data_IF_497551421982
#
_entry.id   IF_497551421982
#
_cell.length_a   1.000
_cell.length_b   1.000
_cell.length_c   1.000
_cell.angle_alpha   90.00
_cell.angle_beta   90.00
_cell.angle_gamma   90.00
#
_symmetry.space_group_name_H-M   'P 1'
#
loop_
_entity.id
_entity.type
_entity.pdbx_description
1 polymer ?
#
# COMPACT_ATOMS: atom_id res chain seq x y z
N UNK A 1 21.41 -7.82 -13.85
CA UNK A 1 20.42 -7.92 -13.60
C UNK A 1 19.71 -9.03 -13.94
N UNK A 2 19.44 -10.13 -13.10
CA UNK A 2 18.17 -11.08 -13.50
C UNK A 2 16.97 -11.13 -14.32
N UNK A 3 16.25 -11.49 -15.10
CA UNK A 3 15.03 -11.25 -15.46
C UNK A 3 13.77 -11.18 -14.38
N UNK A 4 14.00 -11.64 -13.17
CA UNK A 4 12.63 -11.38 -12.42
C UNK A 4 12.91 -10.01 -12.06
N UNK A 5 14.44 -9.72 -11.43
CA UNK A 5 14.62 -8.15 -10.89
C UNK A 5 14.05 -7.45 -12.33
N UNK A 6 14.17 -7.31 -13.89
CA UNK A 6 14.27 -6.48 -14.86
C UNK A 6 12.52 -6.32 -14.77
N UNK A 7 12.00 -7.35 -14.85
CA UNK A 7 10.29 -7.78 -14.60
C UNK A 7 9.65 -6.80 -13.63
N UNK A 8 10.42 -7.08 -12.13
CA UNK A 8 10.10 -6.48 -11.16
C UNK A 8 10.41 -4.78 -11.72
N UNK A 9 11.06 -4.20 -12.00
CA UNK A 9 11.73 -3.00 -12.38
C UNK A 9 10.67 -2.49 -13.22
N UNK A 10 10.20 -3.08 -14.40
CA UNK A 10 9.49 -2.59 -15.41
C UNK A 10 7.70 -2.12 -14.44
N UNK A 11 7.92 -3.26 -13.70
CA UNK A 11 6.26 -2.70 -12.79
C UNK A 11 5.98 -1.80 -11.89
N UNK A 12 7.28 -1.15 -11.33
CA UNK A 12 7.78 0.29 -10.52
C UNK A 12 6.65 0.95 -10.27
N UNK A 13 6.52 1.49 -12.00
CA UNK A 13 5.29 2.68 -11.68
C UNK A 13 3.93 2.24 -11.58
N UNK A 14 3.44 1.16 -12.31
CA UNK A 14 2.15 0.68 -11.87
C UNK A 14 2.41 0.63 -10.35
N UNK A 15 3.12 -0.61 -9.70
CA UNK A 15 2.79 -0.84 -8.30
C UNK A 15 2.53 0.76 -7.54
N UNK A 16 3.84 1.50 -7.93
CA UNK A 16 3.36 2.84 -7.22
C UNK A 16 2.04 3.38 -7.28
N UNK A 17 1.57 3.37 -8.40
CA UNK A 17 0.27 3.91 -8.73
C UNK A 17 -1.01 3.29 -7.88
N UNK A 18 -1.00 1.99 -7.94
CA UNK A 18 -2.03 0.99 -7.34
C UNK A 18 -1.81 1.49 -6.23
N UNK A 19 0.00 1.83 -4.98
CA UNK A 19 -0.12 2.26 -4.01
C UNK A 19 -0.54 2.88 -3.45
N UNK A 20 -0.29 4.07 -4.43
CA UNK A 20 -1.31 5.71 -4.41
C UNK A 20 -2.85 5.61 -4.77
N UNK A 21 -3.45 4.12 -5.56
CA UNK A 21 -4.76 4.66 -5.83
C UNK A 21 -5.82 3.86 -4.30
N UNK A 22 -5.29 2.71 -3.69
CA UNK A 22 -5.73 1.96 -2.27
C UNK A 22 -5.44 3.17 -1.36
N UNK A 23 -4.53 4.17 -1.26
CA UNK A 23 -4.30 4.92 -0.28
C UNK A 23 -5.22 6.15 -0.39
N UNK A 24 -5.85 6.64 -1.52
CA UNK A 24 -6.67 7.28 -2.12
C UNK A 24 -8.19 7.17 -1.69
N UNK A 25 -8.45 5.79 -1.56
CA UNK A 25 -9.73 4.95 -1.76
C UNK A 25 -9.81 4.85 -0.35
N UNK A 26 -9.11 4.58 0.39
CA UNK A 26 -8.97 4.74 1.96
C UNK A 26 -9.14 5.87 2.73
N UNK A 27 -8.80 7.24 2.26
CA UNK A 27 -8.80 8.66 2.18
C UNK A 27 -10.49 8.80 2.33
N UNK A 28 -11.30 7.89 1.28
CA UNK A 28 -12.65 8.25 0.62
C UNK A 28 -13.81 7.99 2.08
N UNK A 29 -13.08 7.82 3.22
CA UNK A 29 -13.88 7.12 4.51
C UNK A 29 -15.12 7.90 4.98
N UNK A 30 -14.97 9.18 4.28
CA UNK A 30 -16.67 9.85 4.29
C UNK A 30 -16.27 11.17 3.44
N UNK A 31 -17.19 11.35 2.80
CA UNK A 31 -17.55 13.20 2.41
C UNK A 31 -17.14 13.61 3.50
N UNK A 32 -16.39 13.59 4.61
CA UNK A 32 -15.95 14.98 5.37
C UNK A 32 -16.14 15.73 5.59
N UNK A 33 -17.43 16.56 5.94
CA UNK A 33 -18.22 18.09 5.52
C UNK A 33 -18.33 18.19 7.08
N UNK A 34 -17.23 17.67 7.85
CA UNK A 34 -17.14 18.14 9.15
C UNK A 34 -15.79 18.88 9.33
N UNK A 35 -16.32 19.77 9.71
CA UNK A 35 -15.22 20.98 9.65
C UNK A 35 -13.82 20.80 11.09
N UNK A 36 -14.26 19.69 12.06
CA UNK A 36 -13.14 19.29 12.76
C UNK A 36 -12.02 18.24 12.43
N UNK A 37 -12.17 17.92 11.25
CA UNK A 37 -11.25 16.59 10.35
C UNK A 37 -9.87 17.14 10.36
N UNK A 38 -9.43 16.77 10.86
CA UNK A 38 -7.38 16.91 10.43
C UNK A 38 -7.12 15.94 9.38
N UNK A 39 -7.47 16.04 8.20
CA UNK A 39 -7.14 15.48 7.23
C UNK A 39 -5.63 14.85 7.32
N UNK A 40 -4.80 15.39 7.24
CA UNK A 40 -3.49 14.82 7.64
C UNK A 40 -2.95 13.87 8.39
N UNK A 41 -3.65 14.22 10.00
CA UNK A 41 -3.84 13.24 10.96
C UNK A 41 -3.99 12.20 10.55
N UNK A 42 -5.46 11.89 9.64
CA UNK A 42 -6.47 11.22 9.28
C UNK A 42 -4.99 10.31 8.31
N UNK A 43 -4.72 10.98 7.56
CA UNK A 43 -3.67 10.49 6.39
C UNK A 43 -2.56 9.50 6.54
N UNK A 44 -1.91 10.27 7.91
CA UNK A 44 -0.80 9.35 8.55
C UNK A 44 -1.49 7.66 9.47
N UNK A 45 -2.47 8.19 9.70
CA UNK A 45 -2.99 7.08 10.43
C UNK A 45 -3.22 5.66 9.11
N UNK A 46 -3.52 6.46 8.14
CA UNK A 46 -3.81 5.41 7.00
C UNK A 46 -2.73 4.70 6.78
N UNK A 47 -1.82 5.48 6.63
CA UNK A 47 -0.48 5.56 6.22
C UNK A 47 0.25 4.49 7.20
N UNK A 48 0.43 4.40 8.49
CA UNK A 48 0.88 3.38 9.22
C UNK A 48 0.22 1.99 9.19
N UNK A 49 -1.22 1.91 8.70
CA UNK A 49 -2.09 0.81 9.08
C UNK A 49 -1.88 0.20 7.45
N UNK A 50 -1.39 0.82 6.17
CA UNK A 50 -0.88 0.33 4.80
C UNK A 50 0.26 -0.16 5.25
N UNK A 51 1.23 0.28 5.92
CA UNK A 51 2.46 -0.21 6.02
C UNK A 51 2.70 -1.40 6.98
N UNK A 52 1.56 -1.47 8.08
CA UNK A 52 1.55 -2.86 8.66
C UNK A 52 1.41 -3.61 8.04
N UNK A 53 0.10 -3.96 7.23
CA UNK A 53 -0.29 -4.71 6.30
C UNK A 53 0.53 -5.00 5.11
N UNK A 54 1.57 -3.54 5.13
CA UNK A 54 3.05 -4.32 3.64
C UNK A 54 3.96 -5.48 4.83
N UNK A 55 4.46 -5.15 5.82
CA UNK A 55 4.83 -5.81 7.14
C UNK A 55 4.49 -7.18 6.61
N UNK A 56 3.04 -7.30 6.67
CA UNK A 56 2.53 -8.65 7.71
C UNK A 56 2.48 -9.36 6.11
N UNK A 57 2.19 -8.55 4.90
CA UNK A 57 2.70 -9.47 3.71
C UNK A 57 4.15 -9.79 3.40
N UNK A 58 5.00 -8.61 3.67
CA UNK A 58 6.59 -9.42 3.68
C UNK A 58 7.02 -10.46 4.45
N UNK A 59 6.10 -11.06 5.99
CA UNK A 59 6.23 -11.97 6.83
C UNK A 59 5.60 -13.06 5.65
N UNK A 60 4.26 -12.69 5.29
CA UNK A 60 3.52 -14.43 4.83
C UNK A 60 5.07 -14.16 3.56
N UNK A 61 5.32 -13.55 3.05
CA UNK A 61 6.19 -14.32 1.37
C UNK A 61 7.54 -15.29 2.47
N UNK A 62 8.21 -14.10 3.68
CA UNK A 62 9.31 -15.06 4.09
C UNK A 62 8.35 -16.37 4.57
N UNK A 63 7.50 -16.53 5.24
CA UNK A 63 6.94 -18.00 5.46
C UNK A 63 6.28 -19.01 4.31
N UNK A 64 7.51 -18.23 3.36
CA UNK A 64 6.96 -19.48 2.04
C UNK A 64 5.15 -19.56 1.86
N UNK A 65 4.51 -18.61 1.96
CA UNK A 65 3.22 -18.83 2.02
C UNK A 65 2.68 -18.93 0.24
N UNK A 66 3.70 -18.05 -0.31
CA UNK A 66 3.45 -18.01 -1.59
C UNK A 66 4.29 -18.84 -2.79
N UNK A 67 4.99 -19.95 -2.18
CA UNK A 67 6.24 -20.59 -2.67
C UNK A 67 5.43 -21.22 -4.10
N UNK A 68 4.27 -21.43 -3.77
CA UNK A 68 3.65 -22.58 -5.11
C UNK A 68 2.62 -21.67 -6.12
N UNK A 69 2.97 -20.00 -5.64
CA UNK A 69 1.52 -19.01 -6.59
C UNK A 69 2.58 -18.75 -7.55
#
# INVERSE_FOLDING_TARGET
>A
MDATTKGVEALKNEIRIEVKAIFKMNMKFEDWSVPEVDNKKAAGQILDVMQKALDELKDEVESGKYDNY
#
